data_IF_646062650857
#
_entry.id   IF_646062650857
#
_cell.length_a   1.000
_cell.length_b   1.000
_cell.length_c   1.000
_cell.angle_alpha   90.00
_cell.angle_beta   90.00
_cell.angle_gamma   90.00
#
_symmetry.space_group_name_H-M   'P 1'
#
loop_
_entity.id
_entity.type
_entity.pdbx_description
1 polymer ?
#
# COMPACT_ATOMS: atom_id res chain seq x y z
N UNK A 1 -6.10 -20.83 23.24
CA UNK A 1 -5.72 -19.65 22.32
C UNK A 1 -4.09 -19.15 22.33
N UNK A 2 -3.69 -18.64 21.49
CA UNK A 2 -2.09 -18.27 21.43
C UNK A 2 -2.24 -16.89 22.31
N UNK A 3 -0.73 -16.76 22.79
CA UNK A 3 -0.77 -15.66 23.92
C UNK A 3 -0.59 -14.06 23.29
N UNK A 4 0.41 -13.80 22.25
CA UNK A 4 -0.55 -12.94 21.35
C UNK A 4 -1.58 -12.40 21.40
N UNK A 5 -2.69 -13.51 20.96
CA UNK A 5 -4.07 -12.62 20.65
C UNK A 5 -4.91 -12.49 21.80
N UNK A 6 -4.79 -13.08 23.49
CA UNK A 6 -4.99 -12.79 24.43
C UNK A 6 -4.87 -11.54 24.81
N UNK A 7 -3.28 -10.67 24.44
CA UNK A 7 -2.90 -9.59 24.88
C UNK A 7 -3.63 -8.58 23.62
N UNK A 8 -3.94 -8.87 22.28
CA UNK A 8 -4.38 -8.10 21.85
C UNK A 8 -6.19 -7.88 21.64
N UNK A 9 -6.83 -8.91 22.62
CA UNK A 9 -8.07 -8.70 23.33
C UNK A 9 -8.13 -7.78 24.25
N UNK A 10 -7.10 -8.03 25.51
CA UNK A 10 -6.66 -7.38 26.96
C UNK A 10 -6.32 -5.69 26.40
N UNK A 11 -5.82 -5.64 24.73
CA UNK A 11 -5.36 -4.54 24.68
C UNK A 11 -6.73 -3.41 24.11
N UNK A 12 -7.82 -4.39 23.37
CA UNK A 12 -8.95 -3.80 22.38
C UNK A 12 -9.51 -3.40 23.88
N UNK A 13 -9.76 -4.53 24.86
CA UNK A 13 -10.53 -4.05 26.13
C UNK A 13 -10.22 -3.16 27.16
N UNK A 14 -9.01 -2.77 27.25
CA UNK A 14 -8.66 -1.89 27.60
C UNK A 14 -8.46 -0.36 27.18
N UNK A 15 -8.61 0.22 26.01
CA UNK A 15 -8.96 1.02 25.17
C UNK A 15 -10.48 1.16 25.44
N UNK A 16 -11.10 0.06 24.92
CA UNK A 16 -12.72 0.25 25.49
C UNK A 16 -13.24 1.10 26.37
N UNK A 17 -12.60 0.86 28.02
CA UNK A 17 -12.56 1.44 29.19
C UNK A 17 -12.13 3.19 28.85
N UNK A 18 -10.95 3.29 27.79
CA UNK A 18 -10.36 4.50 27.76
C UNK A 18 -11.57 5.33 27.14
N UNK A 19 -12.18 4.74 26.20
CA UNK A 19 -12.98 5.35 25.03
C UNK A 19 -14.70 5.90 26.06
N UNK A 20 -14.74 5.12 26.93
CA UNK A 20 -15.88 5.29 28.08
C UNK A 20 -15.21 6.30 29.08
N UNK A 21 -14.00 6.41 29.40
CA UNK A 21 -13.64 7.68 30.51
C UNK A 21 -13.88 8.92 29.68
N UNK A 22 -13.17 9.15 28.68
CA UNK A 22 -13.34 10.05 27.24
C UNK A 22 -14.41 10.95 27.31
N UNK A 23 -15.54 10.08 27.68
CA UNK A 23 -17.05 11.04 27.55
C UNK A 23 -17.83 10.83 26.08
N UNK A 24 -16.42 10.21 25.24
CA UNK A 24 -16.64 10.04 23.92
C UNK A 24 -18.72 9.27 23.15
N UNK A 25 -18.97 8.55 24.59
CA UNK A 25 -20.15 8.18 24.54
C UNK A 25 -20.95 8.49 25.09
N UNK A 26 -22.10 9.50 25.21
CA UNK A 26 -23.09 10.19 25.91
C UNK A 26 -24.46 8.99 26.52
N UNK A 27 -24.52 7.98 25.78
CA UNK A 27 -25.81 7.37 26.23
C UNK A 27 -24.89 6.33 26.89
N UNK A 28 -26.09 6.18 28.47
CA UNK A 28 -25.44 5.41 29.24
C UNK A 28 -25.35 3.50 28.55
N UNK A 29 -24.58 3.18 28.85
CA UNK A 29 -24.42 1.89 28.49
C UNK A 29 -24.99 0.90 29.70
N UNK A 30 -26.12 0.39 29.85
CA UNK A 30 -26.04 -0.49 31.20
C UNK A 30 -25.37 -1.29 31.64
N UNK A 31 -24.52 -1.73 31.18
CA UNK A 31 -23.24 -2.87 31.12
C UNK A 31 -21.95 -2.46 30.67
N UNK A 32 -21.61 -1.03 30.70
CA UNK A 32 -20.21 -0.84 30.40
C UNK A 32 -20.20 -0.68 29.23
N UNK A 33 -19.20 -0.30 28.77
CA UNK A 33 -18.52 -0.49 27.22
C UNK A 33 -17.71 -1.43 26.99
N UNK A 34 -16.79 -1.96 28.27
CA UNK A 34 -15.98 -3.21 27.88
C UNK A 34 -16.82 -4.34 27.72
N UNK A 35 -17.74 -4.77 28.54
CA UNK A 35 -18.76 -5.71 29.06
C UNK A 35 -19.42 -5.63 27.16
N UNK A 36 -20.35 -4.47 26.65
CA UNK A 36 -20.30 -4.48 25.00
C UNK A 36 -19.26 -4.97 24.10
N UNK A 37 -18.34 -4.76 24.09
CA UNK A 37 -17.22 -5.41 23.14
C UNK A 37 -17.59 -6.23 23.52
N UNK A 38 -16.87 -7.16 24.74
CA UNK A 38 -16.99 -8.89 24.78
C UNK A 38 -18.17 -9.27 24.74
N UNK A 39 -19.23 -8.95 24.65
CA UNK A 39 -20.84 -9.30 23.93
C UNK A 39 -20.50 -9.25 22.79
N UNK A 40 -19.90 -8.47 21.91
CA UNK A 40 -19.88 -8.26 20.44
C UNK A 40 -18.61 -8.96 19.90
N UNK A 41 -17.65 -9.62 20.76
CA UNK A 41 -16.88 -10.40 20.16
C UNK A 41 -17.53 -11.80 20.13
N UNK A 42 -18.55 -12.13 21.53
CA UNK A 42 -19.35 -12.92 21.16
C UNK A 42 -20.35 -13.70 20.27
N UNK A 43 -21.10 -12.25 19.67
CA UNK A 43 -21.42 -12.47 18.41
C UNK A 43 -20.49 -12.85 17.62
N UNK A 44 -19.98 -12.29 17.13
CA UNK A 44 -18.81 -12.69 16.26
C UNK A 44 -18.54 -14.14 16.12
N UNK A 45 -18.27 -14.58 17.38
CA UNK A 45 -17.45 -15.81 17.13
C UNK A 45 -19.09 -16.93 17.00
N UNK A 46 -19.98 -16.31 17.62
CA UNK A 46 -21.28 -16.89 16.73
C UNK A 46 -21.53 -16.99 15.48
N UNK A 47 -21.42 -15.71 15.36
CA UNK A 47 -21.88 -15.77 13.37
C UNK A 47 -20.77 -17.25 12.90
N UNK A 48 -18.97 -16.94 13.22
CA UNK A 48 -18.43 -18.08 12.34
C UNK A 48 -18.68 -19.39 12.93
N UNK A 49 -19.16 -19.72 14.14
CA UNK A 49 -19.35 -21.29 14.26
C UNK A 49 -20.36 -22.39 14.08
N UNK A 50 -20.81 -21.41 13.21
CA UNK A 50 -22.20 -22.37 12.63
C UNK A 50 -21.77 -22.27 11.10
N UNK A 51 -20.80 -21.94 10.69
CA UNK A 51 -20.26 -21.90 9.06
C UNK A 51 -20.56 -23.42 8.75
N UNK A 52 -19.82 -24.40 9.45
CA UNK A 52 -19.37 -25.31 8.88
C UNK A 52 -20.54 -26.45 10.09
N UNK A 53 -21.08 -25.97 10.96
CA UNK A 53 -22.66 -26.77 11.34
C UNK A 53 -21.76 -27.72 12.93
N UNK A 54 -20.53 -27.35 12.83
CA UNK A 54 -19.88 -28.32 14.28
C UNK A 54 -19.79 -27.35 15.06
N UNK A 55 -20.04 -27.76 16.25
CA UNK A 55 -18.80 -26.91 17.57
C UNK A 55 -18.42 -27.50 18.26
N UNK A 56 -17.34 -27.60 18.67
CA UNK A 56 -16.33 -28.17 18.83
C UNK A 56 -15.87 -28.15 20.59
N UNK A 57 -15.12 -28.75 21.67
CA UNK A 57 -14.98 -28.34 22.97
C UNK A 57 -13.89 -27.45 22.42
N UNK A 58 -12.85 -27.71 21.47
CA UNK A 58 -11.93 -26.50 21.17
C UNK A 58 -12.18 -24.89 21.18
N UNK A 59 -13.55 -24.95 20.11
CA UNK A 59 -13.90 -23.67 19.39
C UNK A 59 -14.86 -23.23 21.35
N UNK A 60 -15.16 -24.02 21.91
CA UNK A 60 -16.19 -23.64 23.20
C UNK A 60 -14.43 -22.87 24.16
N UNK A 61 -13.71 -23.82 24.45
CA UNK A 61 -12.59 -23.42 25.39
C UNK A 61 -11.97 -22.21 24.65
N UNK A 62 -12.55 -21.34 23.32
CA UNK A 62 -11.77 -20.88 22.75
C UNK A 62 -12.22 -19.69 23.01
N UNK A 63 -13.90 -19.42 22.89
CA UNK A 63 -14.71 -18.53 22.94
C UNK A 63 -15.09 -18.28 24.57
N UNK A 64 -14.86 -18.80 25.15
CA UNK A 64 -14.64 -18.70 26.69
C UNK A 64 -13.21 -18.18 26.95
N UNK A 65 -11.98 -18.48 26.41
CA UNK A 65 -10.66 -17.69 26.57
C UNK A 65 -10.95 -15.98 26.17
N UNK A 66 -10.99 -15.71 25.19
CA UNK A 66 -11.33 -14.80 24.33
C UNK A 66 -12.59 -13.68 24.94
N UNK A 67 -13.69 -14.40 25.29
CA UNK A 67 -14.65 -13.62 25.68
C UNK A 67 -14.87 -13.32 27.06
N UNK A 68 -14.96 -14.47 28.04
CA UNK A 68 -14.95 -14.72 29.08
C UNK A 68 -16.41 -15.31 29.53
N UNK A 69 -17.07 -15.87 28.27
CA UNK A 69 -18.51 -16.29 28.20
C UNK A 69 -18.32 -18.15 28.51
N UNK A 70 -18.91 -18.74 29.20
CA UNK A 70 -19.06 -20.20 28.82
C UNK A 70 -19.77 -20.25 27.71
N UNK A 71 -19.73 -20.91 26.54
CA UNK A 71 -20.56 -20.60 25.33
C UNK A 71 -20.79 -22.10 25.18
N UNK A 72 -21.88 -22.63 25.21
CA UNK A 72 -22.85 -23.78 24.67
C UNK A 72 -23.14 -23.87 23.29
N UNK A 73 -23.23 -24.58 22.41
CA UNK A 73 -23.57 -24.77 21.13
C UNK A 73 -25.13 -24.13 21.20
N UNK A 74 -26.00 -24.88 22.38
CA UNK A 74 -27.30 -23.85 22.47
C UNK A 74 -26.96 -22.93 22.86
N UNK A 75 -26.16 -22.16 23.65
CA UNK A 75 -26.47 -20.98 23.55
C UNK A 75 -26.17 -19.97 22.17
N UNK A 76 -25.13 -20.69 21.64
CA UNK A 76 -24.80 -19.73 20.32
C UNK A 76 -25.80 -19.87 19.34
N UNK A 77 -26.37 -20.91 19.47
CA UNK A 77 -27.84 -20.60 18.27
C UNK A 77 -28.79 -19.62 18.84
N UNK A 78 -29.04 -19.76 20.19
CA UNK A 78 -29.91 -18.49 20.50
C UNK A 78 -29.39 -17.46 20.36
N UNK A 79 -28.28 -17.05 20.38
CA UNK A 79 -27.60 -15.77 19.85
C UNK A 79 -27.95 -15.48 18.72
N UNK A 80 -27.47 -17.12 17.79
CA UNK A 80 -27.67 -16.25 16.39
C UNK A 80 -29.53 -15.86 15.89
N UNK A 81 -29.89 -16.76 16.97
CA UNK A 81 -31.44 -16.27 16.60
C UNK A 81 -31.91 -15.01 16.87
N UNK A 82 -31.70 -14.80 18.30
CA UNK A 82 -32.15 -13.61 18.66
C UNK A 82 -31.30 -12.09 18.37
N UNK A 83 -30.33 -12.11 17.96
CA UNK A 83 -29.23 -11.19 17.38
C UNK A 83 -29.52 -11.05 15.64
N UNK A 84 -30.17 -12.39 15.09
CA UNK A 84 -30.42 -12.06 13.53
C UNK A 84 -29.25 -12.10 12.69
N UNK A 85 -28.42 -12.88 12.92
CA UNK A 85 -26.67 -12.70 13.05
C UNK A 85 -26.74 -13.65 11.35
N UNK A 86 -27.85 -14.15 10.74
CA UNK A 86 -27.42 -15.01 9.97
C UNK A 86 -28.49 -14.19 8.73
N UNK A 87 -28.68 -12.83 8.95
CA UNK A 87 -29.42 -11.86 8.10
C UNK A 87 -28.52 -11.05 7.37
N UNK A 88 -28.72 -10.57 6.15
CA UNK A 88 -28.42 -9.90 5.50
C UNK A 88 -27.54 -8.73 5.85
N UNK A 89 -28.51 -7.89 6.45
CA UNK A 89 -28.82 -6.69 7.73
C UNK A 89 -27.73 -6.76 8.64
N UNK A 90 -27.67 -7.49 8.70
CA UNK A 90 -26.24 -8.29 9.99
C UNK A 90 -24.63 -7.75 9.67
N UNK A 91 -24.81 -8.11 7.93
CA UNK A 91 -23.11 -7.35 7.59
C UNK A 91 -23.60 -5.84 6.79
N UNK A 92 -24.55 -5.19 6.82
CA UNK A 92 -25.10 -4.32 6.34
C UNK A 92 -25.03 -3.10 7.38
N UNK A 93 -25.00 -3.21 8.99
CA UNK A 93 -24.67 -2.72 10.01
C UNK A 93 -23.15 -2.36 10.72
N UNK A 94 -22.54 -1.57 10.81
CA UNK A 94 -21.12 -1.92 11.70
C UNK A 94 -21.68 -1.74 13.22
N UNK A 95 -20.62 -2.42 13.80
CA UNK A 95 -20.76 -2.84 15.16
C UNK A 95 -20.84 -1.59 16.31
N UNK A 96 -21.90 -1.70 17.33
CA UNK A 96 -21.97 -0.30 18.35
C UNK A 96 -20.39 0.07 18.29
N UNK A 97 -19.71 -1.21 19.18
CA UNK A 97 -18.35 -0.57 19.28
C UNK A 97 -17.78 0.15 18.37
N UNK A 98 -17.82 -0.58 17.16
CA UNK A 98 -17.01 -0.13 15.97
C UNK A 98 -17.08 1.22 16.19
N UNK A 99 -18.63 1.83 15.72
CA UNK A 99 -18.98 3.41 15.67
C UNK A 99 -18.15 4.13 16.93
N UNK A 100 -18.26 3.30 18.12
CA UNK A 100 -17.95 4.45 19.13
C UNK A 100 -16.10 4.74 18.88
N UNK A 101 -15.19 3.36 18.24
CA UNK A 101 -13.86 3.82 18.21
C UNK A 101 -13.79 4.61 17.22
N UNK A 102 -14.32 5.05 15.57
CA UNK A 102 -14.71 5.91 14.65
C UNK A 102 -15.01 7.24 15.43
N UNK A 103 -15.76 7.25 16.65
CA UNK A 103 -15.97 9.03 16.69
C UNK A 103 -15.08 8.83 17.62
N UNK A 104 -14.36 8.53 18.73
CA UNK A 104 -13.06 8.43 19.01
C UNK A 104 -11.75 9.05 18.27
N UNK A 105 -11.79 7.71 17.25
CA UNK A 105 -10.75 8.58 16.48
C UNK A 105 -10.69 10.23 15.86
N UNK A 106 -11.85 10.35 14.99
CA UNK A 106 -12.22 10.83 14.69
C UNK A 106 -12.88 12.35 15.58
N UNK A 107 -13.01 12.47 16.76
CA UNK A 107 -12.79 13.49 17.87
C UNK A 107 -11.57 13.94 18.45
N UNK A 108 -10.68 14.67 17.76
CA UNK A 108 -9.49 15.45 18.18
C UNK A 108 -8.92 15.39 19.90
N UNK A 109 -10.15 14.40 20.76
CA UNK A 109 -10.05 14.54 22.17
C UNK A 109 -8.88 13.50 22.55
N UNK A 110 -8.24 12.42 21.75
CA UNK A 110 -7.26 11.75 22.24
C UNK A 110 -6.38 12.14 21.03
N UNK A 111 -5.19 12.61 21.89
CA UNK A 111 -4.27 12.97 20.81
C UNK A 111 -2.83 11.84 20.89
N UNK A 112 -3.21 10.98 21.49
CA UNK A 112 -2.10 9.64 21.99
C UNK A 112 -2.90 8.33 20.83
N UNK A 113 -4.38 8.16 20.85
CA UNK A 113 -5.37 7.06 20.45
C UNK A 113 -5.61 7.05 18.90
N UNK A 114 -5.15 7.60 17.87
CA UNK A 114 -5.89 7.91 16.13
C UNK A 114 -6.01 6.42 15.69
N UNK A 115 -5.88 5.76 16.87
CA UNK A 115 -5.97 3.96 15.85
C UNK A 115 -6.89 3.30 16.61
N UNK A 116 -8.06 3.82 17.80
CA UNK A 116 -9.39 2.82 18.02
C UNK A 116 -9.56 1.97 17.00
N UNK A 117 -10.28 2.50 15.92
CA UNK A 117 -11.06 1.48 15.01
C UNK A 117 -10.35 0.49 14.35
N UNK A 118 -8.70 0.96 14.36
CA UNK A 118 -7.28 -0.02 13.28
C UNK A 118 -7.07 -0.80 14.17
N UNK A 119 -7.42 -0.73 15.71
CA UNK A 119 -7.12 -2.03 17.02
C UNK A 119 -8.13 -2.58 16.88
N UNK A 120 -9.59 -2.09 17.03
CA UNK A 120 -10.48 -3.05 16.63
C UNK A 120 -10.80 -3.98 15.84
N UNK A 121 -10.18 -3.68 14.44
CA UNK A 121 -10.43 -4.28 13.55
C UNK A 121 -9.63 -5.44 13.39
N UNK A 122 -7.95 -5.37 13.94
CA UNK A 122 -7.39 -6.24 13.81
C UNK A 122 -7.54 -7.12 14.68
N UNK A 123 -7.96 -6.35 15.91
CA UNK A 123 -8.10 -7.84 17.28
C UNK A 123 -9.30 -8.40 16.57
N UNK A 124 -10.16 -8.37 16.23
CA UNK A 124 -11.43 -9.00 15.28
C UNK A 124 -11.19 -10.15 14.29
N UNK A 125 -10.26 -9.30 13.07
CA UNK A 125 -9.51 -10.09 12.31
C UNK A 125 -8.73 -11.88 12.90
N UNK A 126 -7.63 -10.90 13.43
CA UNK A 126 -6.76 -11.76 14.40
C UNK A 126 -7.41 -13.05 15.16
N UNK A 127 -8.38 -12.82 16.21
CA UNK A 127 -9.29 -13.77 16.61
C UNK A 127 -9.98 -14.61 15.81
N UNK A 128 -10.88 -13.85 15.38
CA UNK A 128 -11.34 -14.67 14.00
C UNK A 128 -10.69 -15.83 13.22
N UNK A 129 -9.38 -15.26 12.99
CA UNK A 129 -8.43 -16.24 12.12
C UNK A 129 -7.76 -17.36 12.82
N UNK A 130 -7.77 -17.23 14.82
CA UNK A 130 -6.78 -18.31 15.48
C UNK A 130 -8.23 -18.74 15.37
N UNK A 131 -9.81 -18.60 15.73
CA UNK A 131 -10.88 -19.01 15.84
C UNK A 131 -10.51 -19.82 14.84
N UNK A 132 -10.81 -19.83 13.86
CA UNK A 132 -11.36 -21.15 12.75
C UNK A 132 -10.31 -21.56 12.42
N UNK A 133 -8.61 -21.21 12.81
CA UNK A 133 -7.60 -22.42 12.91
C UNK A 133 -7.39 -22.82 14.12
N UNK A 134 -8.35 -22.82 15.15
CA UNK A 134 -8.46 -23.70 16.49
C UNK A 134 -8.67 -25.04 16.37
N UNK A 135 -9.07 -25.26 15.28
CA UNK A 135 -9.93 -26.85 14.74
C UNK A 135 -8.83 -27.39 13.87
N UNK A 136 -8.96 -28.73 13.77
CA UNK A 136 -7.87 -29.76 12.32
C UNK A 136 -8.62 -29.03 10.92
N UNK A 137 -9.75 -28.87 10.70
CA UNK A 137 -10.38 -28.72 9.47
C UNK A 137 -11.12 -27.46 9.69
N UNK A 138 -10.39 -26.55 8.67
CA UNK A 138 -11.17 -24.80 7.95
C UNK A 138 -11.57 -24.92 6.91
N UNK A 139 -13.12 -24.42 7.33
CA UNK A 139 -14.32 -24.65 6.37
C UNK A 139 -13.80 -23.20 5.25
N UNK A 140 -14.37 -23.47 3.90
CA UNK A 140 -14.42 -22.65 3.29
C UNK A 140 -15.53 -21.37 3.97
N UNK A 141 -16.47 -21.56 3.73
CA UNK A 141 -17.74 -20.89 4.56
C UNK A 141 -17.02 -20.03 5.86
N UNK A 142 -16.30 -20.62 6.86
CA UNK A 142 -15.97 -19.90 7.62
C UNK A 142 -14.83 -18.71 7.07
N UNK A 143 -13.62 -19.02 6.47
CA UNK A 143 -13.33 -17.91 5.65
C UNK A 143 -14.18 -16.83 4.84
N UNK A 144 -15.38 -17.18 4.01
CA UNK A 144 -15.90 -16.28 3.90
C UNK A 144 -16.65 -15.25 4.73
N UNK A 145 -16.88 -15.67 6.09
CA UNK A 145 -17.72 -15.08 7.13
C UNK A 145 -17.46 -14.15 7.65
N UNK A 146 -15.65 -14.64 7.92
CA UNK A 146 -14.80 -13.92 8.44
C UNK A 146 -14.58 -12.24 7.52
N UNK A 147 -13.87 -13.31 5.95
CA UNK A 147 -13.52 -12.08 5.40
C UNK A 147 -15.16 -10.97 5.22
N UNK A 148 -16.31 -11.28 5.28
CA UNK A 148 -17.27 -10.69 5.11
C UNK A 148 -17.17 -9.76 5.79
N UNK A 149 -17.29 -9.91 7.61
CA UNK A 149 -17.52 -9.61 8.26
C UNK A 149 -16.18 -8.03 8.61
N UNK A 150 -14.89 -8.35 8.33
CA UNK A 150 -13.75 -7.57 8.61
C UNK A 150 -14.15 -6.83 7.46
N UNK A 151 -14.38 -7.11 5.92
CA UNK A 151 -14.76 -6.00 4.96
C UNK A 151 -15.88 -5.01 5.11
N UNK A 152 -16.92 -5.20 5.66
CA UNK A 152 -17.55 -4.42 6.28
C UNK A 152 -17.13 -3.47 7.19
N UNK A 153 -16.50 -3.84 8.48
CA UNK A 153 -15.79 -3.04 9.72
C UNK A 153 -14.74 -1.74 8.75
N UNK A 154 -13.98 -2.71 7.80
CA UNK A 154 -12.92 -1.78 6.95
C UNK A 154 -13.86 -1.00 5.72
N UNK A 155 -14.89 -1.28 5.40
CA UNK A 155 -15.43 -0.32 4.93
C UNK A 155 -15.77 0.93 5.32
N UNK A 156 -16.72 0.57 6.25
CA UNK A 156 -17.24 1.55 7.32
C UNK A 156 -16.05 2.79 7.94
N UNK A 157 -14.88 2.13 8.54
CA UNK A 157 -13.75 2.96 9.19
C UNK A 157 -13.16 3.24 8.08
N UNK A 158 -12.98 3.10 6.45
CA UNK A 158 -12.60 4.27 5.26
C UNK A 158 -13.95 5.07 4.74
N UNK A 159 -14.94 4.65 5.64
CA UNK A 159 -16.04 6.13 5.00
C UNK A 159 -15.44 7.32 5.84
N UNK A 160 -14.50 6.97 6.94
CA UNK A 160 -14.21 8.00 7.85
C UNK A 160 -12.92 8.26 7.66
N UNK A 161 -12.27 8.02 6.50
CA UNK A 161 -10.47 8.19 6.26
C UNK A 161 -9.86 7.36 7.61
N UNK A 162 -9.91 6.63 8.36
CA UNK A 162 -9.65 6.19 9.44
C UNK A 162 -8.89 5.30 9.05
N UNK A 163 -9.32 4.14 7.56
CA UNK A 163 -8.05 2.99 7.14
C UNK A 163 -7.36 3.83 5.70
N UNK A 164 -6.75 3.90 5.33
CA UNK A 164 -6.37 4.07 4.06
C UNK A 164 -7.11 2.97 2.75
N UNK A 165 -7.02 3.76 1.85
CA UNK A 165 -8.31 3.19 0.96
C UNK A 165 -7.70 1.66 0.56
N UNK A 166 -8.41 0.66 0.35
CA UNK A 166 -8.49 -0.61 0.50
C UNK A 166 -7.08 -0.99 -0.16
N UNK A 167 -5.44 -1.83 0.06
CA UNK A 167 -4.37 -1.62 -0.20
C UNK A 167 -4.23 -0.07 -0.94
N UNK A 168 -2.94 0.12 -0.59
CA UNK A 168 -2.37 1.79 -1.15
C UNK A 168 -2.23 1.30 -2.66
N UNK A 169 -3.52 0.73 -3.59
CA UNK A 169 -3.74 1.39 -4.72
C UNK A 169 -3.92 2.92 -5.01
N UNK A 170 -2.67 3.28 -5.09
CA UNK A 170 -2.48 5.09 -5.88
C UNK A 170 -2.98 4.68 -7.01
N UNK A 171 -4.67 4.79 -7.00
CA UNK A 171 -4.76 4.95 -8.52
C UNK A 171 -4.48 6.26 -8.85
N UNK A 172 -3.62 6.48 -9.84
CA UNK A 172 -3.69 7.81 -10.35
C UNK A 172 -4.46 8.06 -11.46
N UNK A 173 -5.22 8.75 -11.39
CA UNK A 173 -5.90 8.50 -12.81
C UNK A 173 -4.95 9.48 -13.88
N UNK A 174 -4.82 9.08 -15.14
CA UNK A 174 -3.94 9.68 -16.28
C UNK A 174 -5.06 11.02 -17.00
N UNK A 175 -4.67 11.69 -17.18
CA UNK A 175 -5.12 12.81 -17.52
C UNK A 175 -4.70 12.47 -19.50
N UNK A 176 -5.82 12.78 -19.98
CA UNK A 176 -5.63 12.27 -21.67
C UNK A 176 -4.53 13.27 -22.51
N UNK A 177 -3.46 12.85 -22.51
CA UNK A 177 -2.53 12.90 -23.13
C UNK A 177 -2.67 12.55 -24.50
N UNK A 178 -1.76 12.98 -25.43
CA UNK A 178 -1.49 12.44 -26.55
C UNK A 178 0.17 11.82 -26.64
N UNK A 179 0.61 11.00 -27.60
CA UNK A 179 1.90 9.75 -27.21
C UNK A 179 2.80 11.01 -27.38
N UNK A 180 2.93 12.05 -28.23
CA UNK A 180 4.31 13.03 -28.20
C UNK A 180 4.11 13.53 -26.90
N UNK A 181 3.31 14.20 -26.49
CA UNK A 181 3.41 15.00 -25.11
C UNK A 181 3.73 14.14 -24.03
N UNK A 182 3.03 12.87 -23.66
CA UNK A 182 4.00 11.87 -23.21
C UNK A 182 5.52 11.86 -22.81
N UNK A 183 5.72 11.38 -24.51
CA UNK A 183 6.90 11.33 -24.69
C UNK A 183 7.86 12.75 -24.04
N UNK A 184 7.26 13.45 -24.15
CA UNK A 184 8.27 15.10 -23.96
C UNK A 184 7.87 15.13 -22.50
N UNK A 185 7.03 14.48 -21.89
CA UNK A 185 7.07 14.36 -20.28
C UNK A 185 8.29 13.37 -20.19
N UNK A 186 8.25 12.28 -20.43
CA UNK A 186 9.36 11.38 -19.97
C UNK A 186 10.95 12.02 -20.12
N UNK A 187 10.74 12.78 -21.49
CA UNK A 187 12.11 13.06 -22.27
C UNK A 187 12.89 14.36 -20.99
N UNK A 188 11.93 14.99 -20.33
CA UNK A 188 11.91 16.45 -19.51
C UNK A 188 12.50 15.95 -18.18
N UNK A 189 12.41 14.44 -17.93
CA UNK A 189 13.16 14.05 -16.39
C UNK A 189 14.34 14.58 -16.59
N UNK A 190 15.32 14.61 -15.54
CA UNK A 190 16.54 14.51 -15.21
C UNK A 190 17.08 13.56 -15.43
N UNK A 191 18.47 13.54 -16.23
CA UNK A 191 19.25 11.64 -16.30
C UNK A 191 18.10 10.94 -17.04
N UNK A 192 18.37 9.37 -16.72
CA UNK A 192 17.59 8.40 -17.22
C UNK A 192 17.70 8.16 -18.20
N UNK A 193 19.08 8.90 -19.27
CA UNK A 193 18.83 8.25 -20.72
C UNK A 193 19.01 6.81 -20.95
N UNK A 194 19.45 5.60 -20.12
CA UNK A 194 19.37 4.65 -21.26
C UNK A 194 18.17 4.41 -20.62
N UNK A 195 16.96 4.55 -19.54
CA UNK A 195 15.54 4.60 -19.58
C UNK A 195 15.08 4.93 -20.56
N UNK A 196 15.42 6.36 -20.82
CA UNK A 196 14.19 6.70 -22.08
C UNK A 196 14.70 6.25 -23.23
N UNK A 197 16.03 6.12 -23.61
CA UNK A 197 16.13 5.14 -24.71
C UNK A 197 15.19 4.15 -24.75
N UNK A 198 15.51 3.41 -23.77
CA UNK A 198 14.37 1.91 -23.54
C UNK A 198 13.23 1.90 -23.87
N UNK A 199 12.55 3.08 -23.20
CA UNK A 199 10.80 3.31 -23.58
C UNK A 199 10.25 3.83 -24.50
N UNK A 200 11.70 4.77 -24.91
CA UNK A 200 11.27 5.09 -26.82
C UNK A 200 11.10 3.82 -27.57
N UNK A 201 12.00 2.76 -27.48
CA UNK A 201 12.43 1.29 -28.02
C UNK A 201 11.25 0.61 -27.95
N UNK A 202 10.52 0.79 -26.81
CA UNK A 202 9.32 -0.15 -26.35
C UNK A 202 7.98 0.58 -27.53
N UNK A 203 7.81 2.26 -27.35
CA UNK A 203 6.75 2.95 -28.01
C UNK A 203 6.79 2.56 -29.58
N UNK A 204 8.27 2.93 -30.19
CA UNK A 204 8.28 2.21 -31.29
C UNK A 204 7.92 0.86 -32.08
N UNK A 205 8.24 0.35 -30.56
CA UNK A 205 7.59 -1.50 -31.55
C UNK A 205 6.31 -1.83 -31.25
N UNK A 206 5.22 -0.77 -30.59
CA UNK A 206 4.34 -0.64 -29.85
C UNK A 206 3.62 -0.24 -31.27
N UNK A 207 4.16 1.13 -31.83
CA UNK A 207 3.21 1.46 -32.59
C UNK A 207 3.30 0.79 -34.52
N UNK A 208 3.89 0.31 -34.67
CA UNK A 208 4.76 -0.70 -35.64
C UNK A 208 3.57 -1.71 -35.46
N UNK A 209 3.61 -2.32 -33.71
CA UNK A 209 2.57 -3.45 -33.72
C UNK A 209 0.87 -2.96 -34.50
N UNK A 210 0.65 -1.75 -34.03
CA UNK A 210 -0.82 -1.44 -34.58
C UNK A 210 -0.81 -0.90 -35.43
N UNK A 211 0.49 -0.53 -36.15
CA UNK A 211 0.48 0.02 -38.50
C UNK A 211 0.40 -1.95 -38.44
N UNK A 212 0.92 -2.32 -38.39
CA UNK A 212 0.62 -3.94 -38.80
C UNK A 212 -0.98 -4.47 -38.75
N UNK A 213 -1.19 -4.31 -37.61
CA UNK A 213 -2.53 -4.72 -36.73
C UNK A 213 -3.66 -4.23 -38.11
N UNK A 214 -3.62 -3.42 -38.33
CA UNK A 214 -4.65 -2.29 -39.23
C UNK A 214 -4.30 -2.59 -40.39
N UNK A 215 -3.11 -2.86 -40.91
CA UNK A 215 -3.41 -3.55 -42.07
C UNK A 215 -3.48 -5.29 -42.31
N UNK A 216 -4.29 -5.51 -41.30
CA UNK A 216 -4.35 -7.32 -41.12
C UNK A 216 -3.16 -8.36 -41.45
N UNK A 217 -1.74 -7.62 -40.59
CA UNK A 217 -0.93 -8.52 -40.42
C UNK A 217 -0.60 -9.33 -39.43
N UNK A 218 -0.16 -10.28 -39.67
CA UNK A 218 -0.26 -11.37 -38.11
C UNK A 218 1.00 -10.50 -37.36
N UNK A 219 0.57 -10.42 -35.84
CA UNK A 219 1.24 -9.58 -34.91
C UNK A 219 2.55 -11.05 -34.40
N UNK A 220 3.66 -10.62 -33.98
CA UNK A 220 4.56 -11.31 -33.02
C UNK A 220 4.03 -11.32 -31.10
N UNK A 221 3.40 -12.56 -30.90
CA UNK A 221 3.85 -12.41 -29.36
C UNK A 221 5.01 -11.87 -28.35
N UNK A 222 4.51 -10.61 -27.83
CA UNK A 222 5.37 -9.53 -27.72
C UNK A 222 5.06 -9.92 -25.69
N UNK A 223 5.63 -9.94 -25.19
CA UNK A 223 5.21 -9.68 -23.74
C UNK A 223 5.29 -8.13 -23.56
N UNK A 224 4.39 -7.54 -22.97
CA UNK A 224 4.38 -6.38 -22.47
C UNK A 224 4.88 -5.79 -21.03
N UNK A 225 4.81 -7.07 -20.57
CA UNK A 225 5.35 -6.96 -18.96
C UNK A 225 6.86 -6.87 -18.74
N UNK A 226 7.12 -5.70 -17.48
CA UNK A 226 8.72 -4.77 -17.02
C UNK A 226 8.80 -5.52 -16.44
N UNK A 227 10.31 -5.69 -15.87
CA UNK A 227 11.33 -5.28 -14.99
C UNK A 227 11.66 -4.11 -14.30
N UNK A 228 11.82 -3.27 -13.55
CA UNK A 228 12.32 -2.59 -13.59
C UNK A 228 13.59 -2.55 -12.11
N UNK A 229 14.97 -2.29 -12.87
CA UNK A 229 15.71 -2.77 -11.86
C UNK A 229 16.47 -1.46 -11.08
N UNK A 230 17.13 -1.17 -9.98
CA UNK A 230 18.35 -0.06 -9.69
C UNK A 230 17.73 0.29 -8.22
N UNK A 231 18.29 1.12 -7.53
CA UNK A 231 18.03 1.99 -6.18
C UNK A 231 17.01 2.66 -5.94
N UNK A 232 16.70 2.51 -4.43
CA UNK A 232 16.04 3.90 -4.43
C UNK A 232 15.94 5.11 -4.69
N UNK A 233 14.74 5.64 -4.85
CA UNK A 233 14.19 7.05 -5.58
C UNK A 233 15.22 7.31 -6.82
N UNK A 234 15.70 6.85 -7.85
CA UNK A 234 16.01 6.41 -9.11
C UNK A 234 14.94 7.17 -9.93
N UNK A 235 13.46 6.67 -9.97
CA UNK A 235 12.38 7.46 -10.49
C UNK A 235 11.57 5.95 -10.95
N UNK A 236 11.68 4.68 -10.59
CA UNK A 236 10.93 3.94 -11.45
C UNK A 236 9.70 4.03 -11.38
N UNK A 237 8.88 4.24 -9.56
CA UNK A 237 7.70 4.59 -10.21
C UNK A 237 6.91 5.71 -11.03
N UNK A 238 7.79 6.42 -10.92
CA UNK A 238 7.56 8.02 -12.02
C UNK A 238 7.18 7.48 -13.65
N UNK A 239 8.28 6.65 -14.02
CA UNK A 239 8.36 6.24 -15.25
C UNK A 239 7.48 5.26 -14.93
N UNK A 240 7.20 4.68 -14.63
CA UNK A 240 6.29 3.64 -14.56
C UNK A 240 4.55 4.29 -14.88
N UNK A 241 4.18 5.65 -14.37
CA UNK A 241 3.20 6.36 -14.44
C UNK A 241 3.27 6.96 -16.10
N UNK A 242 3.95 7.26 -16.22
CA UNK A 242 4.61 7.96 -17.45
C UNK A 242 3.83 6.68 -18.32
N UNK A 243 4.64 5.39 -18.26
CA UNK A 243 4.44 4.49 -19.38
C UNK A 243 3.07 3.93 -19.20
N UNK A 244 1.90 4.14 -18.28
CA UNK A 244 0.71 3.88 -18.60
C UNK A 244 0.38 4.86 -18.99
N UNK A 245 0.09 6.53 -19.20
CA UNK A 245 -0.20 6.96 -19.62
C UNK A 245 0.55 7.07 -21.19
N UNK A 246 1.50 6.31 -21.56
CA UNK A 246 1.70 6.24 -22.88
C UNK A 246 0.90 5.07 -23.77
N UNK A 247 0.93 4.07 -23.10
CA UNK A 247 -0.07 2.90 -23.49
C UNK A 247 -0.95 2.65 -23.74
N UNK A 248 -1.87 3.88 -22.74
CA UNK A 248 -2.91 4.75 -22.90
C UNK A 248 -3.27 4.77 -24.04
N UNK A 249 -2.48 5.73 -24.51
CA UNK A 249 -2.36 7.02 -25.62
C UNK A 249 -2.43 5.74 -26.76
N UNK A 250 -1.72 4.77 -26.85
CA UNK A 250 -1.59 4.19 -28.03
C UNK A 250 -2.35 3.25 -28.07
N UNK A 251 -3.14 2.83 -27.18
CA UNK A 251 -4.52 2.06 -27.29
C UNK A 251 -3.96 0.82 -27.05
N UNK A 252 -2.67 0.24 -26.34
CA UNK A 252 -2.38 -0.90 -25.62
C UNK A 252 -3.39 -1.26 -24.17
N UNK A 253 -3.37 -0.18 -23.37
CA UNK A 253 -4.09 -0.23 -22.31
C UNK A 253 -5.90 0.52 -22.78
N UNK A 254 -6.90 -0.02 -22.05
CA UNK A 254 -8.13 0.14 -21.94
C UNK A 254 -8.32 1.90 -20.84
N UNK A 255 -7.63 1.95 -19.81
CA UNK A 255 -7.87 2.94 -19.33
C UNK A 255 -6.41 3.73 -18.52
N UNK A 256 -5.36 3.08 -18.86
CA UNK A 256 -3.67 4.09 -18.48
C UNK A 256 -3.91 4.48 -16.84
N UNK A 257 -4.43 3.52 -16.06
CA UNK A 257 -4.04 4.07 -14.71
C UNK A 257 -2.90 3.05 -14.12
N UNK A 258 -2.16 3.53 -13.27
CA UNK A 258 -1.46 2.98 -12.42
C UNK A 258 -1.64 2.35 -11.35
N UNK A 259 -1.50 1.03 -10.89
CA UNK A 259 -1.99 0.62 -9.46
C UNK A 259 -0.73 -0.09 -8.83
N UNK A 260 -0.17 0.65 -7.78
CA UNK A 260 0.65 0.51 -7.28
C UNK A 260 0.71 -0.38 -5.79
N UNK A 261 1.21 -1.45 -5.96
CA UNK A 261 1.33 -2.35 -4.56
C UNK A 261 2.59 -3.01 -3.98
N UNK A 262 2.75 -3.68 -2.88
CA UNK A 262 4.00 -3.97 -2.61
C UNK A 262 3.49 -5.51 -2.04
N UNK A 263 4.41 -6.12 -1.13
CA UNK A 263 4.17 -7.52 -0.67
C UNK A 263 2.62 -7.70 0.28
N UNK A 264 2.70 -6.19 0.98
CA UNK A 264 1.52 -6.50 1.89
C UNK A 264 0.47 -6.70 1.25
N UNK A 265 0.30 -5.98 0.12
CA UNK A 265 -1.12 -5.61 -0.98
C UNK A 265 -1.33 -7.07 -1.52
N UNK A 266 -0.68 -8.06 -1.87
CA UNK A 266 -0.47 -9.64 -2.18
C UNK A 266 -0.47 -10.75 -1.50
N UNK A 267 0.15 -10.70 -0.79
CA UNK A 267 0.64 -11.20 0.28
C UNK A 267 -0.61 -11.57 1.73
N UNK A 268 -1.09 -13.03 2.12
CA UNK A 268 -1.81 -12.94 3.39
C UNK A 268 -1.29 -14.05 4.40
N UNK A 269 -1.10 -13.26 5.80
CA UNK A 269 -0.67 -14.48 6.58
C UNK A 269 -1.00 -15.75 6.85
N UNK A 270 -2.62 -15.85 5.91
CA UNK A 270 -3.31 -17.23 5.77
C UNK A 270 -3.42 -17.77 4.61
N UNK A 271 -3.65 -19.42 4.82
CA UNK A 271 -4.22 -20.15 3.51
C UNK A 271 -5.12 -19.49 2.79
N UNK A 272 -5.19 -19.50 1.65
CA UNK A 272 -6.43 -19.89 0.66
C UNK A 272 -6.74 -17.62 0.54
N UNK A 273 -6.36 -16.98 1.04
CA UNK A 273 -6.59 -15.62 0.75
C UNK A 273 -5.21 -14.72 -0.12
N UNK A 274 -4.29 -15.44 -0.16
CA UNK A 274 -3.07 -14.56 -0.68
C UNK A 274 -3.63 -14.65 -2.37
N UNK A 275 -3.90 -15.69 -3.05
CA UNK A 275 -4.93 -15.90 -4.57
C UNK A 275 -5.99 -14.47 -4.37
N UNK A 276 -7.20 -14.75 -3.20
CA UNK A 276 -7.80 -13.32 -3.64
C UNK A 276 -6.95 -12.22 -3.51
N UNK A 277 -6.15 -11.83 -2.95
CA UNK A 277 -5.83 -10.13 -2.74
C UNK A 277 -4.60 -9.93 -3.99
N UNK A 278 -4.09 -11.45 -4.96
CA UNK A 278 -3.28 -10.93 -6.10
C UNK A 278 -4.24 -11.00 -7.14
N UNK A 279 -5.68 -11.29 -7.00
CA UNK A 279 -6.61 -11.37 -7.89
C UNK A 279 -7.50 -9.79 -7.98
N UNK A 280 -7.57 -9.33 -6.55
CA UNK A 280 -8.48 -7.89 -6.21
C UNK A 280 -7.37 -6.81 -7.23
N UNK A 281 -5.63 -7.24 -6.56
CA UNK A 281 -5.18 -6.16 -6.91
C UNK A 281 -5.16 -6.20 -8.73
N UNK A 282 -5.05 -7.40 -9.42
CA UNK A 282 -4.76 -7.55 -10.76
C UNK A 282 -6.45 -6.92 -11.14
N UNK A 283 -7.47 -7.33 -10.28
CA UNK A 283 -8.88 -6.67 -11.37
C UNK A 283 -8.90 -5.16 -11.03
N UNK A 284 -8.29 -4.75 -10.02
CA UNK A 284 -7.68 -3.22 -9.79
C UNK A 284 -6.76 -2.33 -10.67
N UNK A 285 -6.40 -3.11 -11.00
CA UNK A 285 -5.34 -2.82 -12.48
C UNK A 285 -5.90 -3.02 -13.84
N UNK A 286 -6.74 -3.85 -13.93
CA UNK A 286 -7.49 -4.01 -15.34
C UNK A 286 -7.58 -2.99 -16.13
N UNK A 287 -6.67 -2.82 -17.37
CA UNK A 287 -7.02 -1.70 -18.04
C UNK A 287 -5.65 -0.70 -17.68
N UNK A 288 -5.06 -1.02 -17.42
CA UNK A 288 -3.65 -0.05 -16.80
C UNK A 288 -2.38 -1.39 -16.46
N UNK A 289 -1.45 -0.40 -15.44
CA UNK A 289 -0.22 -1.40 -15.03
C UNK A 289 -0.46 -1.21 -13.64
N UNK A 290 0.08 -2.81 -13.31
CA UNK A 290 0.24 -3.16 -11.77
C UNK A 290 1.80 -3.15 -11.66
N UNK A 291 1.78 -2.01 -10.81
CA UNK A 291 3.47 -1.86 -10.46
C UNK A 291 3.49 -3.16 -8.76
N UNK A 292 4.52 -3.71 -9.07
CA UNK A 292 4.47 -4.13 -7.92
C UNK A 292 6.24 -3.66 -7.24
N UNK A 293 6.39 -3.21 -6.13
CA UNK A 293 7.11 -2.52 -5.88
C UNK A 293 8.08 -3.21 -4.50
N UNK A 294 9.40 -3.33 -4.92
CA UNK A 294 9.95 -4.77 -4.08
C UNK A 294 9.89 -5.80 -4.26
N UNK A 295 9.50 -6.76 -5.30
CA UNK A 295 8.76 -7.44 -5.80
C UNK A 295 9.39 -8.69 -5.17
N UNK A 296 10.50 -9.26 -5.71
CA UNK A 296 11.76 -9.52 -4.52
C UNK A 296 11.09 -10.19 -3.06
N UNK A 297 10.72 -9.68 -2.13
CA UNK A 297 9.90 -9.81 -1.33
C UNK A 297 9.26 -11.14 -1.55
N UNK A 298 8.20 -10.88 -2.31
CA UNK A 298 7.66 -11.81 -2.41
C UNK A 298 8.57 -13.59 -2.48
N UNK A 299 9.18 -13.85 -2.81
CA UNK A 299 9.84 -14.89 -3.09
C UNK A 299 11.16 -15.30 -1.66
N UNK A 300 11.53 -13.78 -1.10
CA UNK A 300 12.37 -14.09 0.08
C UNK A 300 12.71 -14.55 1.53
N UNK A 301 11.12 -15.20 1.56
CA UNK A 301 10.54 -16.03 2.47
C UNK A 301 10.81 -17.82 2.44
N UNK A 302 11.84 -18.82 2.85
CA UNK A 302 11.99 -19.81 2.83
C UNK A 302 11.04 -20.63 3.92
N UNK A 303 10.59 -19.86 4.79
CA UNK A 303 9.39 -20.45 5.87
C UNK A 303 8.35 -20.87 5.69
N UNK A 304 8.13 -22.47 6.23
CA UNK A 304 6.37 -23.12 6.42
C UNK A 304 5.68 -22.24 6.56
N UNK A 305 5.07 -22.23 6.03
CA UNK A 305 3.21 -20.80 6.00
C UNK A 305 3.90 -19.53 5.09
N UNK A 306 4.85 -19.29 4.76
CA UNK A 306 5.12 -18.33 3.38
C UNK A 306 4.58 -18.32 2.49
N UNK A 307 3.31 -17.75 1.65
CA UNK A 307 2.44 -17.90 1.15
C UNK A 307 2.93 -16.82 -0.70
N UNK A 308 4.21 -16.43 -0.43
CA UNK A 308 4.54 -15.46 -1.40
C UNK A 308 4.75 -16.52 -2.94
N UNK A 309 5.20 -17.27 -2.99
CA UNK A 309 5.05 -18.26 -4.01
C UNK A 309 3.40 -18.78 -4.58
N UNK A 310 2.47 -18.53 -3.49
CA UNK A 310 1.57 -18.73 -4.29
C UNK A 310 0.81 -17.32 -4.71
N UNK A 311 1.45 -16.33 -4.00
CA UNK A 311 1.09 -14.97 -4.84
C UNK A 311 1.60 -14.81 -6.18
N UNK A 312 3.07 -15.38 -6.64
CA UNK A 312 3.56 -15.48 -7.69
C UNK A 312 3.09 -16.66 -8.77
N UNK A 313 2.38 -17.33 -8.24
CA UNK A 313 2.15 -18.42 -9.31
C UNK A 313 0.67 -17.66 -9.74
N UNK A 314 -0.42 -17.20 -8.68
CA UNK A 314 -1.95 -16.99 -8.80
C UNK A 314 -1.08 -15.34 -10.30
N UNK A 315 -0.44 -14.66 -9.91
CA UNK A 315 0.28 -13.42 -10.77
C UNK A 315 0.41 -13.85 -12.29
N UNK A 316 1.10 -15.05 -12.22
CA UNK A 316 1.43 -15.74 -13.42
C UNK A 316 0.46 -15.63 -14.22
N UNK A 317 -0.33 -17.01 -13.44
CA UNK A 317 -1.54 -17.08 -14.11
C UNK A 317 -2.65 -15.94 -14.39
N UNK A 318 -2.79 -14.80 -14.11
CA UNK A 318 -3.73 -13.48 -14.15
C UNK A 318 -2.72 -12.62 -15.22
N UNK A 319 -1.68 -12.92 -15.41
CA UNK A 319 -0.74 -12.20 -16.48
C UNK A 319 -1.21 -12.93 -17.77
N UNK A 320 -1.30 -14.28 -17.87
CA UNK A 320 -1.65 -14.76 -19.02
C UNK A 320 -2.86 -14.61 -19.63
N UNK A 321 -3.62 -14.65 -18.49
CA UNK A 321 -5.47 -14.79 -19.04
C UNK A 321 -5.92 -13.64 -19.12
N UNK A 322 -5.01 -12.16 -18.38
CA UNK A 322 -5.32 -10.59 -19.19
C UNK A 322 -4.50 -9.82 -19.81
N UNK A 323 -3.03 -10.76 -20.71
CA UNK A 323 -1.96 -10.15 -21.40
C UNK A 323 -2.49 -8.82 -21.85
N UNK A 324 -3.78 -9.20 -22.73
CA UNK A 324 -4.20 -8.13 -23.88
C UNK A 324 -4.51 -6.31 -23.19
N UNK A 325 -5.23 -6.41 -21.65
CA UNK A 325 -5.59 -5.49 -21.38
C UNK A 325 -4.82 -5.46 -20.00
N UNK A 326 -3.63 -6.30 -19.76
CA UNK A 326 -3.24 -5.68 -18.27
C UNK A 326 -1.34 -5.64 -18.29
N UNK A 327 -0.89 -4.97 -18.13
CA UNK A 327 0.65 -4.93 -17.97
C UNK A 327 1.41 -4.89 -16.12
N UNK A 328 2.03 -5.67 -16.19
CA UNK A 328 2.84 -5.77 -14.76
C UNK A 328 4.43 -5.49 -14.69
N UNK A 329 4.61 -4.53 -13.63
CA UNK A 329 5.72 -4.15 -13.81
C UNK A 329 6.34 -4.17 -12.23
N UNK A 330 7.36 -5.00 -12.15
CA UNK A 330 8.00 -5.95 -11.24
C UNK A 330 9.45 -4.75 -10.88
N UNK A 331 9.39 -3.91 -10.14
CA UNK A 331 10.29 -3.61 -9.38
C UNK A 331 11.52 -3.97 -8.36
N UNK A 332 12.83 -3.85 -8.33
CA UNK A 332 13.46 -3.60 -6.15
C UNK A 332 14.80 -3.78 -7.07
N UNK A 333 15.77 -3.98 -6.09
CA UNK A 333 17.33 -3.74 -6.28
C UNK A 333 17.51 -4.58 -7.33
N UNK A 334 18.66 -4.50 -7.79
CA UNK A 334 19.43 -5.55 -9.19
C UNK A 334 19.37 -6.48 -8.87
N UNK A 335 19.91 -6.71 -8.22
CA UNK A 335 20.59 -8.32 -7.22
C UNK A 335 19.63 -8.98 -7.05
N UNK A 336 18.68 -8.63 -6.33
CA UNK A 336 17.44 -8.98 -5.72
C UNK A 336 16.30 -9.34 -6.93
N UNK A 337 16.27 -8.30 -7.92
CA UNK A 337 15.33 -9.00 -8.87
C UNK A 337 15.64 -10.06 -9.83
N UNK A 338 16.98 -10.08 -10.02
CA UNK A 338 17.67 -11.44 -10.71
C UNK A 338 17.12 -12.36 -9.73
N UNK A 339 17.63 -12.54 -8.58
CA UNK A 339 17.00 -14.02 -7.65
C UNK A 339 15.49 -13.96 -7.83
N UNK A 340 14.84 -13.34 -7.96
CA UNK A 340 13.38 -13.52 -7.86
C UNK A 340 12.94 -13.98 -9.25
N UNK A 341 13.32 -13.27 -10.61
CA UNK A 341 13.50 -13.95 -11.77
C UNK A 341 13.70 -15.74 -12.01
N UNK A 342 14.81 -15.74 -11.18
CA UNK A 342 15.23 -17.06 -10.87
C UNK A 342 14.47 -18.36 -10.15
N UNK A 343 13.69 -17.62 -9.18
CA UNK A 343 13.09 -18.28 -8.59
C UNK A 343 11.64 -19.02 -8.96
N UNK A 344 11.28 -18.81 -9.92
CA UNK A 344 10.37 -19.49 -11.11
C UNK A 344 10.60 -19.11 -12.55
N UNK A 345 10.33 -20.55 -13.51
CA UNK A 345 10.97 -20.07 -14.48
C UNK A 345 9.73 -19.76 -15.65
N UNK A 346 8.61 -19.77 -14.63
CA UNK A 346 7.42 -18.80 -15.12
C UNK A 346 7.48 -17.08 -14.99
N UNK A 347 8.28 -16.59 -14.41
CA UNK A 347 8.53 -15.55 -14.51
C UNK A 347 9.99 -14.86 -15.68
N UNK A 348 10.91 -15.27 -15.72
CA UNK A 348 12.27 -15.38 -17.05
C UNK A 348 10.99 -15.45 -17.82
N UNK A 349 10.08 -16.36 -18.06
CA UNK A 349 9.42 -16.28 -19.85
C UNK A 349 8.70 -15.15 -20.09
N UNK A 350 8.14 -14.39 -18.75
CA UNK A 350 6.95 -13.33 -18.79
C UNK A 350 7.92 -11.88 -19.00
N UNK A 351 8.59 -11.92 -18.09
CA UNK A 351 9.48 -10.79 -17.68
C UNK A 351 10.83 -10.79 -18.96
N UNK A 352 10.71 -10.44 -19.82
CA UNK A 352 11.92 -10.84 -20.92
C UNK A 352 12.56 -9.42 -21.20
N UNK A 353 12.22 -8.05 -20.83
CA UNK A 353 12.26 -6.77 -21.01
C UNK A 353 12.74 -6.36 -19.91
N UNK A 354 13.65 -6.02 -19.58
CA UNK A 354 14.48 -5.62 -18.50
C UNK A 354 15.13 -4.09 -18.57
N UNK A 355 14.66 -3.05 -17.49
CA UNK A 355 14.83 -1.51 -17.71
C UNK A 355 16.02 -1.23 -16.10
N UNK A 356 16.90 -0.98 -16.46
CA UNK A 356 18.14 -0.33 -15.75
C UNK A 356 17.69 0.97 -14.73
N UNK A 357 17.53 1.40 -13.87
CA UNK A 357 17.70 2.74 -13.16
C UNK A 357 18.93 3.18 -12.25
N UNK A 358 19.64 3.33 -13.11
CA UNK A 358 21.37 3.48 -12.97
C UNK A 358 20.73 4.82 -11.80
N UNK A 359 22.03 5.15 -10.71
CA UNK A 359 22.29 6.07 -9.85
C UNK A 359 22.02 7.39 -10.25
N UNK A 360 21.92 8.41 -10.03
CA UNK A 360 21.76 9.93 -10.01
C UNK A 360 23.57 10.49 -10.19
N UNK A 361 23.68 11.15 -11.05
CA UNK A 361 25.14 11.65 -11.03
C UNK A 361 25.08 13.09 -9.99
N UNK A 362 26.23 13.72 -9.47
CA UNK A 362 25.87 15.01 -8.14
C UNK A 362 25.58 16.06 -9.10
N UNK A 363 25.42 16.17 -10.06
CA UNK A 363 24.99 17.46 -10.55
C UNK A 363 23.47 16.99 -11.22
N UNK A 364 22.99 15.82 -11.40
CA UNK A 364 21.67 15.39 -11.74
C UNK A 364 20.93 15.58 -10.10
N UNK A 365 21.66 15.64 -8.92
CA UNK A 365 20.77 15.57 -8.08
C UNK A 365 20.85 16.98 -7.74
N UNK A 366 21.70 17.71 -7.80
CA UNK A 366 21.46 19.13 -7.89
C UNK A 366 20.38 19.19 -8.87
N UNK A 367 20.24 19.17 -9.99
CA UNK A 367 19.21 19.92 -10.92
C UNK A 367 17.37 18.86 -10.44
N UNK A 368 17.86 17.65 -9.99
CA UNK A 368 16.25 17.35 -9.40
C UNK A 368 16.06 18.54 -8.04
N UNK A 369 16.46 18.40 -6.78
CA UNK A 369 17.12 19.21 -6.21
C UNK A 369 16.15 21.08 -6.45
N UNK A 370 17.09 20.92 -7.55
CA UNK A 370 16.27 22.90 -8.01
C UNK A 370 14.94 22.49 -8.41
N UNK A 371 14.61 21.27 -9.18
CA UNK A 371 13.49 21.11 -9.49
C UNK A 371 12.16 21.02 -8.75
N UNK A 372 12.40 19.98 -7.54
CA UNK A 372 11.58 20.23 -5.96
C UNK A 372 11.84 21.55 -5.95
N UNK A 373 12.77 22.32 -5.63
CA UNK A 373 12.40 23.53 -5.06
C UNK A 373 11.28 24.71 -5.72
N UNK A 374 11.77 25.03 -7.12
CA UNK A 374 11.19 25.21 -8.02
C UNK A 374 9.79 24.98 -7.88
N UNK A 375 9.21 23.79 -7.59
CA UNK A 375 7.80 23.36 -7.54
C UNK A 375 7.32 23.78 -6.42
N UNK A 376 7.62 24.53 -5.64
CA UNK A 376 7.26 25.10 -4.23
C UNK A 376 7.54 26.02 -3.87
N UNK A 377 7.82 27.08 -5.35
CA UNK A 377 8.81 28.28 -4.82
C UNK A 377 9.87 28.81 -4.51
N UNK A 378 10.48 27.68 -4.38
CA UNK A 378 11.77 28.33 -3.51
C UNK A 378 12.69 28.36 -4.81
N UNK A 379 13.98 28.96 -4.56
CA UNK A 379 14.94 29.22 -5.27
C UNK A 379 16.32 28.69 -4.63
N UNK A 380 17.41 28.23 -5.01
CA UNK A 380 18.77 28.03 -4.62
C UNK A 380 19.58 29.62 -4.86
N UNK A 381 20.12 30.32 -4.19
CA UNK A 381 21.62 30.92 -4.08
C UNK A 381 22.24 30.48 -4.90
N UNK A 382 23.14 30.99 -5.59
CA UNK A 382 24.79 30.09 -6.21
C UNK A 382 25.06 29.78 -5.39
N UNK A 383 25.48 29.87 -4.37
CA UNK A 383 26.34 30.01 -3.11
C UNK A 383 25.74 28.55 -2.23
N UNK A 384 24.33 28.81 -2.62
CA UNK A 384 23.41 27.01 -1.99
C UNK A 384 23.80 26.32 -3.07
N UNK A 385 23.67 26.29 -4.52
CA UNK A 385 23.84 25.26 -5.29
C UNK A 385 25.13 24.91 -5.46
N UNK A 386 26.20 25.84 -5.20
CA UNK A 386 27.85 25.34 -4.94
C UNK A 386 28.04 23.76 -4.04
N UNK A 387 27.17 24.65 -2.67
CA UNK A 387 27.21 23.68 -1.24
C UNK A 387 26.15 22.38 -1.51
N UNK A 388 25.42 22.62 -2.24
CA UNK A 388 24.48 21.58 -2.64
C UNK A 388 25.09 20.42 -3.78
N UNK A 389 25.78 20.79 -4.69
CA UNK A 389 26.44 20.07 -5.47
C UNK A 389 27.96 19.21 -4.75
N UNK A 390 28.59 20.34 -3.85
CA UNK A 390 29.73 19.68 -3.39
C UNK A 390 29.01 18.43 -2.52
N UNK A 391 27.66 18.59 -1.32
CA UNK A 391 27.36 17.64 -0.79
C UNK A 391 27.31 16.55 -1.47
N UNK A 392 26.28 16.69 -2.82
CA UNK A 392 26.27 15.26 -3.14
C UNK A 392 27.61 14.76 -4.54
N UNK A 393 28.60 15.56 -4.64
CA UNK A 393 29.86 14.75 -4.68
C UNK A 393 30.04 14.12 -3.40
N UNK A 394 30.30 14.66 -2.34
CA UNK A 394 31.19 13.49 -1.12
C UNK A 394 29.85 12.72 -0.77
N UNK A 395 28.45 12.52 -1.14
CA UNK A 395 27.70 11.28 -1.06
C UNK A 395 28.11 10.53 -2.14
N UNK A 396 28.03 10.78 -3.20
CA UNK A 396 28.28 10.25 -4.37
C UNK A 396 29.64 9.11 -4.38
N UNK A 397 31.15 10.05 -3.82
CA UNK A 397 32.10 9.25 -3.59
C UNK A 397 32.37 8.24 -2.52
N UNK A 398 31.17 8.05 -1.55
CA UNK A 398 30.95 7.76 -0.65
C UNK A 398 30.11 6.97 -0.18
N UNK A 399 29.34 6.49 -1.10
CA UNK A 399 28.05 5.78 -1.38
C UNK A 399 27.54 5.02 -0.23
N UNK A 400 26.99 4.72 0.50
CA UNK A 400 26.32 3.69 1.49
C UNK A 400 25.58 2.68 0.33
N UNK A 401 25.59 1.05 0.84
CA UNK A 401 24.88 0.49 -0.30
C UNK A 401 23.50 0.53 -0.84
N UNK A 402 22.92 1.26 0.27
CA UNK A 402 21.32 1.90 -0.32
C UNK A 402 21.59 3.44 -0.70
N UNK A 403 22.24 3.86 -1.08
CA UNK A 403 21.99 5.15 -1.57
C UNK A 403 20.54 5.30 -2.09
N UNK A 404 19.72 6.80 -1.67
CA UNK A 404 18.84 7.30 -1.26
C UNK A 404 18.16 8.11 -2.73
N UNK A 405 19.23 8.11 -3.60
CA UNK A 405 19.51 9.01 -4.82
C UNK A 405 18.69 10.44 -4.82
N UNK A 406 17.00 10.63 -5.27
CA UNK A 406 15.84 11.35 -5.58
C UNK A 406 15.33 11.57 -3.91
N UNK A 407 15.50 10.52 -3.26
CA UNK A 407 14.68 10.24 -1.88
C UNK A 407 15.90 10.98 -0.98
N UNK A 408 16.69 11.24 -1.31
CA UNK A 408 17.84 11.94 -0.64
C UNK A 408 18.15 13.04 -0.60
N UNK A 409 17.79 13.81 -2.03
CA UNK A 409 17.66 15.04 -2.88
C UNK A 409 16.43 15.76 -2.12
N UNK A 410 15.28 15.42 -1.76
CA UNK A 410 14.22 15.60 -0.92
C UNK A 410 14.72 15.59 -0.05
N UNK A 411 15.17 14.73 0.84
CA UNK A 411 15.34 15.43 2.86
C UNK A 411 16.26 15.94 2.39
N UNK A 412 17.33 16.46 1.80
CA UNK A 412 18.23 17.63 2.01
C UNK A 412 17.36 18.93 1.34
N UNK A 413 16.75 18.99 0.68
CA UNK A 413 15.64 20.36 0.47
C UNK A 413 15.01 20.05 1.83
N UNK A 414 14.10 19.66 2.49
CA UNK A 414 13.02 19.76 3.58
C UNK A 414 13.93 20.38 4.27
N UNK A 415 15.06 19.92 4.56
CA UNK A 415 15.94 20.50 5.86
C UNK A 415 16.17 22.25 5.62
N UNK A 416 16.72 22.02 4.21
CA UNK A 416 17.26 23.60 4.22
C UNK A 416 15.90 24.32 4.27
N UNK A 417 14.62 23.58 3.80
CA UNK A 417 13.20 24.92 4.13
C UNK A 417 12.97 25.01 5.23
N UNK A 418 13.34 24.19 6.46
CA UNK A 418 12.97 24.32 7.96
C UNK A 418 13.90 25.25 8.25
N UNK A 419 15.43 25.21 7.92
CA UNK A 419 16.40 26.02 8.61
C UNK A 419 16.14 27.62 7.79
N UNK A 420 15.73 27.44 6.67
CA UNK A 420 15.51 28.73 6.43
C UNK A 420 13.80 29.22 6.54
N UNK A 421 13.36 28.47 7.13
CA UNK A 421 12.13 29.14 8.17
C UNK A 421 12.32 29.58 9.41
N UNK A 422 13.47 29.05 9.33
CA UNK A 422 14.32 29.34 11.23
C UNK A 422 14.46 30.84 11.42
N UNK A 423 15.54 30.97 10.09
CA UNK A 423 16.23 32.41 9.57
C UNK A 423 15.06 32.96 9.71
N UNK A 424 14.10 33.15 8.54
CA UNK A 424 12.86 34.01 8.29
C UNK A 424 12.10 34.41 9.45
N UNK A 425 11.84 33.36 10.67
CA UNK A 425 11.22 34.05 12.20
C UNK A 425 12.44 34.85 12.73
N UNK A 426 13.72 34.53 12.70
CA UNK A 426 14.72 35.36 13.56
C UNK A 426 14.87 36.80 12.92
N UNK A 427 14.98 37.14 11.46
CA UNK A 427 14.31 38.37 10.88
C UNK A 427 13.36 39.04 11.23
N UNK A 428 12.52 38.20 11.40
CA UNK A 428 11.01 38.95 12.10
C UNK A 428 10.93 39.48 13.36
N UNK A 429 11.91 38.67 14.18
CA UNK A 429 12.01 39.27 15.75
C UNK A 429 12.82 40.57 16.05
N UNK A 430 13.81 40.52 14.55
CA UNK A 430 14.74 41.83 14.45
C UNK A 430 14.31 42.57 13.74
N UNK A 431 13.04 42.60 13.33
CA UNK A 431 12.00 43.81 12.72
C UNK A 431 12.94 43.97 11.31
N UNK A 432 13.48 43.21 10.76
CA UNK A 432 13.72 43.23 9.34
C UNK A 432 12.67 43.25 8.48
N UNK A 433 12.70 43.54 7.26
CA UNK A 433 12.06 43.74 6.18
C UNK A 433 12.32 42.50 5.42
N UNK A 434 11.15 41.58 5.55
CA UNK A 434 11.51 40.26 4.77
C UNK A 434 10.45 40.21 3.40
N UNK A 435 11.49 40.58 2.33
CA UNK A 435 10.62 40.67 0.74
C UNK A 435 10.45 39.32 0.44
N UNK A 436 9.30 39.71 -0.59
CA UNK A 436 8.95 38.15 -1.55
C UNK A 436 10.63 37.22 -1.94
N UNK A 437 11.58 37.55 -2.22
CA UNK A 437 12.66 37.40 -3.03
C UNK A 437 13.33 36.46 -1.50
N UNK A 438 13.61 37.00 -0.33
CA UNK A 438 13.60 36.80 0.67
C UNK A 438 12.97 35.23 1.08
N UNK A 439 11.82 35.16 0.93
CA UNK A 439 11.08 34.10 1.41
C UNK A 439 11.32 32.88 0.39
N UNK A 440 11.42 33.46 -1.07
CA UNK A 440 11.91 32.25 -1.83
C UNK A 440 13.07 31.97 -1.85
N UNK A 441 14.32 32.05 -1.52
CA UNK A 441 15.66 31.81 -1.38
C UNK A 441 16.03 31.11 -0.06
N UNK A 442 16.77 30.16 -0.79
CA UNK A 442 17.47 29.47 0.10
C UNK A 442 18.89 30.22 0.11
N UNK A 443 19.26 29.83 1.10
CA UNK A 443 20.85 30.58 1.36
C UNK A 443 21.78 29.30 1.77
N UNK A 444 23.11 29.59 1.29
CA UNK A 444 24.21 28.38 1.89
C UNK A 444 24.07 28.36 3.42
N UNK A 445 23.94 29.42 3.86
CA UNK A 445 23.64 29.37 5.63
C UNK A 445 22.34 28.10 5.75
N UNK A 446 21.23 27.60 5.07
CA UNK A 446 20.00 27.04 5.45
C UNK A 446 20.32 25.59 5.06
N UNK A 447 21.52 25.05 4.45
CA UNK A 447 22.06 24.13 4.06
C UNK A 447 22.90 23.57 5.08
N UNK A 448 22.86 22.24 4.92
CA UNK A 448 23.74 21.27 6.31
C UNK A 448 25.47 20.99 5.28
N UNK A 449 26.32 20.95 5.99
CA UNK A 449 27.46 20.59 5.72
C UNK A 449 27.96 20.03 4.99
#
# INVERSE_FOLDING_TARGET
MEDNIKEQILTCLDMADEIERSGVIKDRINTGFRENLRYEMLKFLAYLSTADGIFTQTEADFVKEATGFDATEGMLKAIIGSEHLMEAEYLEKPPFALKCCVLADAGERTKEHKRCAVTYINTFRNMGQSYIACNDVTSDEEIRRLTAYVGMMEKFAREYGLLAPKGSIKETEVKKKTVDEALEELNSLTGLDAVKQDVNSLVNLMQVQKIREERGMKQPSVSKHLVFAGNPGTGKTTVARLLAGIYYSLGVLSKGHLVEVDRSGLVSGYIGQTATKVMDAVNSAMGGILFIDEAYTLTAGKKEGDFGQEAVDTLLKAMEDNRDNLVVIVAGYTDLMEEFLDSNPGLRSRFNKYILFEDYTPKQLLDITKSMAAKQDYVLSEEAKLKTLNYFETRCANKPENFANAREARNYLEHAIAKQAGRIVAMKKDNKDISKDTLMTIEAEDLEA
#
